data_IF_961906004974
#
_entry.id   IF_961906004974
#
_cell.length_a   1.000
_cell.length_b   1.000
_cell.length_c   1.000
_cell.angle_alpha   90.00
_cell.angle_beta   90.00
_cell.angle_gamma   90.00
#
_symmetry.space_group_name_H-M   'P 1'
#
loop_
_entity.id
_entity.type
_entity.pdbx_description
1 polymer ?
#
# COMPACT_ATOMS: atom_id res chain seq x y z
N UNK A 1 16.15 9.48 14.25
CA UNK A 1 16.87 10.67 14.09
C UNK A 1 16.63 11.54 14.75
N UNK A 2 14.82 12.07 14.94
CA UNK A 2 14.80 13.24 15.41
C UNK A 2 13.92 14.41 14.49
N UNK A 3 13.17 14.91 14.59
CA UNK A 3 12.20 15.68 13.34
C UNK A 3 12.40 16.76 12.78
N UNK A 4 14.28 17.27 12.81
CA UNK A 4 14.98 18.34 11.77
C UNK A 4 15.88 17.07 10.92
N UNK A 5 15.57 16.10 10.74
CA UNK A 5 16.50 15.13 10.24
C UNK A 5 15.37 13.98 9.53
N UNK A 6 13.72 14.51 9.36
CA UNK A 6 13.14 13.31 8.92
C UNK A 6 11.98 14.21 7.88
N UNK A 7 11.71 14.04 6.46
CA UNK A 7 10.76 14.81 6.17
C UNK A 7 9.49 14.60 5.65
N UNK A 8 9.88 12.75 5.33
CA UNK A 8 8.82 12.04 5.16
C UNK A 8 8.73 10.23 6.59
N UNK A 9 7.48 10.74 7.24
CA UNK A 9 7.55 9.61 7.96
C UNK A 9 6.90 8.04 7.19
N UNK A 10 7.98 7.06 6.51
CA UNK A 10 7.64 5.80 5.62
C UNK A 10 7.50 5.03 6.62
N UNK A 11 6.63 3.68 6.27
CA UNK A 11 6.55 2.76 6.82
C UNK A 11 6.91 1.67 5.30
N UNK A 12 7.43 0.78 6.02
CA UNK A 12 7.47 -0.69 4.70
C UNK A 12 6.72 -1.60 5.65
N UNK A 13 5.15 -2.08 5.39
CA UNK A 13 4.80 -3.10 5.68
C UNK A 13 4.01 -4.22 4.58
N UNK A 14 4.66 -5.30 4.44
CA UNK A 14 4.12 -6.54 3.40
C UNK A 14 3.40 -7.15 4.66
N UNK A 15 3.77 -7.10 6.26
CA UNK A 15 3.20 -8.19 7.31
C UNK A 15 1.61 -8.46 7.08
N UNK A 16 1.34 -7.17 7.51
CA UNK A 16 -0.35 -6.91 7.32
C UNK A 16 -1.11 -7.25 5.98
N UNK A 17 -0.43 -7.62 4.70
CA UNK A 17 -1.12 -7.56 3.33
C UNK A 17 -0.72 -9.02 2.76
N UNK A 18 -0.56 -10.08 3.58
CA UNK A 18 -0.81 -11.32 3.07
C UNK A 18 0.60 -11.85 3.98
N UNK A 19 0.97 -13.43 2.84
CA UNK A 19 1.75 -14.46 3.51
C UNK A 19 3.27 -13.86 3.20
N UNK A 20 3.73 -13.24 4.43
CA UNK A 20 5.53 -12.94 4.51
C UNK A 20 6.05 -14.41 4.02
N UNK A 21 7.34 -14.59 4.19
CA UNK A 21 8.21 -15.91 4.82
C UNK A 21 7.42 -16.14 6.25
N UNK A 22 7.75 -15.10 7.31
CA UNK A 22 7.48 -15.31 8.93
C UNK A 22 5.75 -15.31 9.22
N UNK A 23 4.66 -15.30 8.13
CA UNK A 23 3.89 -14.91 8.87
C UNK A 23 2.87 -15.76 9.99
N UNK A 24 2.52 -15.88 10.83
CA UNK A 24 1.82 -16.26 11.97
C UNK A 24 0.47 -17.39 10.88
N UNK A 25 0.28 -18.21 10.79
CA UNK A 25 -0.53 -19.14 10.33
C UNK A 25 -1.72 -18.85 10.84
N UNK A 26 -1.84 -18.49 12.04
CA UNK A 26 -3.20 -18.58 13.19
C UNK A 26 -3.68 -16.95 12.85
N UNK A 27 -2.80 -15.75 12.00
CA UNK A 27 -3.38 -14.78 12.30
C UNK A 27 -4.57 -15.06 10.71
N UNK A 28 -5.75 -14.58 11.22
CA UNK A 28 -6.98 -14.28 10.24
C UNK A 28 -6.51 -13.10 9.26
N UNK A 29 -6.86 -13.12 8.22
CA UNK A 29 -7.39 -12.47 7.02
C UNK A 29 -7.87 -10.76 7.38
N UNK A 30 -9.24 -11.18 8.09
CA UNK A 30 -9.75 -9.77 8.99
C UNK A 30 -8.38 -8.89 10.27
N UNK A 31 -8.04 -9.90 10.69
CA UNK A 31 -7.13 -9.78 11.41
C UNK A 31 -6.11 -9.01 10.95
N UNK A 32 -5.65 -9.30 9.62
CA UNK A 32 -4.58 -8.16 8.86
C UNK A 32 -5.08 -7.44 8.08
N UNK A 33 -6.36 -7.21 7.82
CA UNK A 33 -7.07 -5.91 7.45
C UNK A 33 -6.95 -5.16 8.49
N UNK A 34 -7.54 -5.18 9.72
CA UNK A 34 -7.78 -4.63 11.11
C UNK A 34 -6.43 -3.75 11.43
N UNK A 35 -5.40 -4.83 11.53
CA UNK A 35 -3.88 -3.95 11.79
C UNK A 35 -3.20 -3.08 10.91
N UNK A 36 -3.84 -3.60 9.31
CA UNK A 36 -3.00 -2.99 8.53
C UNK A 36 -3.62 -1.56 8.43
N UNK A 37 -5.01 -1.32 8.46
CA UNK A 37 -5.26 0.13 8.69
C UNK A 37 -4.96 0.69 9.96
N UNK A 38 -4.95 0.04 10.97
CA UNK A 38 -4.45 0.58 12.24
C UNK A 38 -2.93 1.27 12.48
N UNK A 39 -2.14 0.27 11.25
CA UNK A 39 -0.81 1.11 11.44
C UNK A 39 -0.95 2.10 10.47
N UNK A 40 -1.50 2.29 9.51
CA UNK A 40 -1.87 3.65 8.49
C UNK A 40 -2.70 4.36 9.00
N UNK A 41 -3.31 4.66 10.04
CA UNK A 41 -4.12 5.60 10.76
C UNK A 41 -3.13 6.05 11.71
N UNK A 42 -1.91 5.41 12.52
CA UNK A 42 -1.25 5.57 13.45
C UNK A 42 -0.04 6.62 12.23
N UNK A 43 0.45 5.87 11.21
CA UNK A 43 1.32 6.70 10.66
C UNK A 43 1.24 7.98 10.27
N UNK A 44 -0.23 8.33 9.64
CA UNK A 44 -0.26 9.43 9.31
C UNK A 44 -0.95 10.15 10.46
N UNK A 45 -1.51 10.01 11.85
CA UNK A 45 -1.65 10.56 12.99
C UNK A 45 -0.27 11.29 13.07
N UNK A 46 0.82 10.14 13.07
CA UNK A 46 2.28 10.63 14.10
C UNK A 46 3.07 11.75 12.86
N UNK A 47 2.96 11.98 11.44
CA UNK A 47 2.82 12.21 10.64
C UNK A 47 2.54 14.07 10.80
N UNK A 48 1.09 13.48 10.93
CA UNK A 48 0.42 15.39 11.27
C UNK A 48 0.73 16.24 12.29
N UNK A 49 0.59 15.10 13.41
CA UNK A 49 1.71 15.46 14.78
C UNK A 49 2.85 16.41 14.03
N UNK A 50 3.65 15.71 13.47
CA UNK A 50 5.19 16.47 13.48
C UNK A 50 4.81 17.51 12.53
N UNK A 51 4.08 17.84 11.71
CA UNK A 51 3.67 18.58 10.63
C UNK A 51 4.69 17.87 8.92
N UNK A 52 4.60 16.45 9.23
CA UNK A 52 5.10 16.02 8.13
C UNK A 52 4.55 15.12 6.94
N UNK A 53 4.75 14.78 5.98
CA UNK A 53 4.05 13.91 5.28
C UNK A 53 4.36 12.09 5.65
N UNK A 54 3.16 11.73 5.30
CA UNK A 54 3.43 10.02 5.41
C UNK A 54 3.19 9.59 4.22
N UNK A 55 4.08 8.17 4.22
CA UNK A 55 4.48 7.42 2.72
C UNK A 55 4.08 5.91 2.99
N UNK A 56 3.06 4.69 2.46
CA UNK A 56 3.11 3.83 2.47
C UNK A 56 4.92 3.03 1.58
N UNK A 57 5.86 3.31 1.98
CA UNK A 57 7.13 2.96 1.35
C UNK A 57 7.43 1.84 1.00
N UNK A 58 6.60 1.29 1.50
CA UNK A 58 7.13 -0.29 0.37
C UNK A 58 5.96 -1.32 1.13
N UNK A 59 4.99 -1.82 0.20
CA UNK A 59 3.93 -3.39 0.38
C UNK A 59 4.00 -3.81 -0.18
N UNK A 60 2.91 -4.90 -0.61
CA UNK A 60 2.50 -6.09 -1.83
C UNK A 60 2.43 -7.64 -1.22
N UNK A 61 1.98 -7.68 -2.08
CA UNK A 61 2.13 -9.39 -1.85
C UNK A 61 2.75 -10.30 -3.10
N UNK A 62 3.95 -11.01 -2.77
CA UNK A 62 4.76 -11.85 -4.09
C UNK A 62 3.89 -12.61 -4.36
N UNK A 63 4.02 -12.51 -5.48
CA UNK A 63 3.51 -13.21 -6.85
C UNK A 63 1.80 -12.97 -6.33
N UNK A 64 1.50 -12.02 -6.20
CA UNK A 64 -0.17 -12.11 -5.75
C UNK A 64 -0.72 -12.84 -5.99
N UNK A 65 -0.54 -14.02 -5.05
CA UNK A 65 -1.73 -15.49 -5.23
C UNK A 65 -2.58 -14.90 -4.34
N UNK A 66 -3.28 -14.06 -4.16
CA UNK A 66 -4.17 -13.40 -3.43
C UNK A 66 -4.86 -12.25 -5.10
N UNK A 67 -5.88 -12.70 -5.83
CA UNK A 67 -6.00 -12.32 -7.34
C UNK A 67 -6.77 -10.70 -7.29
N UNK A 68 -7.22 -10.28 -6.19
CA UNK A 68 -8.34 -9.48 -5.75
C UNK A 68 -7.30 -8.64 -4.60
N UNK A 69 -6.16 -8.30 -4.72
CA UNK A 69 -5.21 -7.98 -3.67
C UNK A 69 -5.43 -6.56 -3.23
N UNK A 70 -5.34 -5.89 -4.85
CA UNK A 70 -4.59 -4.50 -4.30
C UNK A 70 -6.81 -3.98 -4.24
N UNK A 71 -7.84 -4.22 -4.57
CA UNK A 71 -8.91 -3.83 -4.69
C UNK A 71 -8.82 -4.43 -2.68
N UNK A 72 -9.22 -5.47 -2.17
CA UNK A 72 -9.51 -5.65 -1.09
C UNK A 72 -8.13 -5.04 -0.06
N UNK A 73 -7.08 -5.08 -0.12
CA UNK A 73 -6.04 -5.16 0.77
C UNK A 73 -5.83 -3.27 0.55
N UNK A 74 -5.80 -2.75 -0.69
CA UNK A 74 -5.48 -1.13 -0.55
C UNK A 74 -6.41 -0.45 -0.88
N UNK A 75 -7.24 -0.46 -1.67
CA UNK A 75 -8.45 0.82 -1.83
C UNK A 75 -9.45 0.38 -0.83
N UNK A 76 -9.88 -0.68 -1.09
CA UNK A 76 -10.75 -1.22 0.70
C UNK A 76 -10.54 -0.26 2.06
N UNK A 77 -9.19 -0.15 2.19
CA UNK A 77 -8.97 0.67 3.57
C UNK A 77 -9.31 2.17 3.19
N UNK A 78 -8.38 2.15 2.05
CA UNK A 78 -8.72 4.42 1.84
C UNK A 78 -10.08 4.61 1.19
N UNK A 79 -11.29 3.67 1.31
CA UNK A 79 -12.54 3.95 1.09
C UNK A 79 -13.32 4.13 2.68
N UNK A 80 -12.51 2.98 3.67
CA UNK A 80 -13.45 2.88 4.77
C UNK A 80 -12.86 4.22 5.54
N UNK A 81 -11.99 4.87 5.42
CA UNK A 81 -10.93 5.58 6.16
C UNK A 81 -9.83 6.51 5.50
N UNK A 82 -11.35 8.05 5.36
CA UNK A 82 -10.54 9.22 5.02
C UNK A 82 -9.48 9.54 4.98
N UNK A 83 -9.12 9.64 6.49
CA UNK A 83 -8.07 9.96 6.53
C UNK A 83 -6.50 9.22 5.94
N UNK A 84 -6.60 7.89 5.55
CA UNK A 84 -5.57 7.38 5.07
C UNK A 84 -5.08 8.18 3.28
N UNK A 85 -6.04 8.82 2.96
CA UNK A 85 -5.75 10.13 1.71
C UNK A 85 -4.73 11.06 2.07
N UNK A 86 -4.12 11.05 3.60
CA UNK A 86 -2.92 11.95 3.62
C UNK A 86 -1.74 11.33 3.17
N UNK A 87 -1.72 9.56 3.00
CA UNK A 87 -0.41 9.06 2.62
C UNK A 87 -0.45 9.21 1.09
N UNK A 88 0.92 10.28 1.36
CA UNK A 88 0.96 10.84 0.07
C UNK A 88 1.30 9.61 -1.19
N UNK A 89 2.05 8.15 -0.92
CA UNK A 89 2.16 7.24 -2.21
C UNK A 89 1.95 6.08 -1.30
N UNK A 90 2.16 5.15 -2.07
CA UNK A 90 2.05 3.62 -2.08
C UNK A 90 2.74 2.97 -2.77
N UNK A 91 4.24 2.43 -2.43
CA UNK A 91 5.35 1.61 -3.57
C UNK A 91 4.90 0.16 -3.07
N UNK A 92 4.91 -0.72 -4.12
CA UNK A 92 5.30 -1.91 -4.43
C UNK A 92 6.58 -2.23 -4.86
N UNK A 93 7.54 -3.44 -4.74
CA UNK A 93 8.21 -3.91 -4.67
C UNK A 93 8.39 -4.28 -5.96
N UNK A 94 9.50 -4.80 -6.62
CA UNK A 94 9.73 -4.95 -8.23
C UNK A 94 9.64 -5.86 -8.92
N UNK A 95 9.60 -6.34 -9.84
CA UNK A 95 9.11 -7.18 -11.07
C UNK A 95 10.38 -7.57 -11.09
N UNK A 96 11.07 -9.00 -10.65
CA UNK A 96 12.03 -9.30 -10.77
C UNK A 96 12.06 -10.88 -12.06
N UNK A 97 11.58 -11.78 -11.70
CA UNK A 97 10.80 -12.58 -12.46
C UNK A 97 9.19 -13.40 -12.38
N UNK A 98 8.75 -14.39 -12.63
CA UNK A 98 7.58 -15.21 -12.49
C UNK A 98 7.30 -15.79 -10.91
N UNK A 99 8.38 -15.71 -10.33
CA UNK A 99 8.33 -16.55 -8.86
C UNK A 99 8.11 -14.95 -7.55
N UNK A 100 8.99 -13.86 -8.09
CA UNK A 100 9.04 -12.59 -7.45
C UNK A 100 8.77 -11.26 -8.44
N UNK A 101 7.23 -10.74 -7.97
CA UNK A 101 6.37 -10.06 -8.56
C UNK A 101 5.55 -9.03 -7.81
N UNK A 102 5.29 -7.87 -7.60
CA UNK A 102 4.39 -7.50 -6.85
C UNK A 102 3.77 -6.69 -8.20
N UNK A 103 3.49 -6.44 -9.35
CA UNK A 103 2.67 -6.11 -10.05
C UNK A 103 2.66 -6.83 -10.79
N UNK A 104 1.12 -6.92 -11.73
CA UNK A 104 0.80 -8.52 -12.23
C UNK A 104 1.05 -7.90 -13.71
N UNK A 105 1.84 -9.23 -14.49
CA UNK A 105 2.04 -9.19 -15.42
C UNK A 105 1.18 -9.53 -16.33
N UNK A 106 0.98 -9.25 -18.24
CA UNK A 106 -0.15 -9.74 -18.92
C UNK A 106 -0.44 -11.39 -19.51
N UNK A 107 -1.62 -11.17 -18.67
CA UNK A 107 -2.39 -12.84 -18.16
C UNK A 107 -2.38 -13.30 -16.99
N UNK A 108 -1.81 -12.73 -16.01
CA UNK A 108 -1.69 -12.68 -14.36
C UNK A 108 -3.65 -13.04 -13.97
N UNK A 109 -3.92 -13.94 -13.15
CA UNK A 109 -5.24 -13.76 -12.91
C UNK A 109 -5.71 -12.29 -11.82
N UNK A 110 -4.88 -11.44 -11.17
CA UNK A 110 -4.77 -10.41 -10.56
C UNK A 110 -4.97 -9.16 -11.87
N UNK A 111 -4.35 -9.33 -13.01
CA UNK A 111 -4.65 -8.45 -13.96
C UNK A 111 -5.75 -7.77 -14.18
N UNK A 112 -6.92 -7.77 -13.51
CA UNK A 112 -8.28 -7.18 -13.95
C UNK A 112 -9.01 -7.26 -12.63
N UNK A 113 -8.29 -6.97 -11.44
CA UNK A 113 -8.02 -6.26 -10.28
C UNK A 113 -7.11 -5.27 -9.82
N UNK A 114 -6.02 -5.16 -10.72
CA UNK A 114 -4.71 -4.17 -10.47
C UNK A 114 -5.87 -2.80 -11.87
N UNK A 115 -6.27 -3.34 -13.07
CA UNK A 115 -7.04 -2.31 -13.63
C UNK A 115 -7.79 -1.51 -13.07
N UNK A 116 -8.83 -2.37 -12.50
CA UNK A 116 -9.91 -1.62 -11.55
C UNK A 116 -8.48 -0.63 -10.52
N UNK A 117 -8.06 -0.84 -9.93
CA UNK A 117 -6.78 -0.19 -9.03
C UNK A 117 -6.40 0.96 -9.59
N UNK A 118 -6.26 0.43 -10.97
CA UNK A 118 -5.53 1.96 -11.83
C UNK A 118 -6.58 2.73 -12.10
N UNK A 119 -7.87 2.38 -12.03
CA UNK A 119 -9.01 3.17 -12.63
C UNK A 119 -9.48 4.03 -11.69
N UNK A 120 -9.32 4.00 -9.90
CA UNK A 120 -9.96 3.83 -8.92
C UNK A 120 -9.58 5.69 -8.82
N UNK A 121 -10.90 6.35 -8.07
CA UNK A 121 -10.57 7.89 -8.50
C UNK A 121 -9.59 8.23 -7.27
N UNK A 122 -9.43 7.54 -6.12
CA UNK A 122 -8.50 7.61 -5.11
C UNK A 122 -6.87 7.54 -5.78
N UNK A 123 -6.83 6.71 -7.03
CA UNK A 123 -4.85 6.46 -7.11
C UNK A 123 -4.59 7.54 -8.56
N UNK A 124 -3.53 7.68 -8.67
CA UNK A 124 -3.41 8.14 -9.88
C UNK A 124 -2.04 7.58 -9.72
N UNK A 125 -2.09 7.67 -11.59
CA UNK A 125 -0.54 7.06 -12.13
C UNK A 125 -0.12 8.19 -12.89
N UNK A 126 0.75 8.14 -13.61
CA UNK A 126 1.86 9.05 -14.08
C UNK A 126 1.32 9.97 -15.14
N UNK A 127 0.55 9.50 -15.50
CA UNK A 127 -1.14 10.53 -16.75
C UNK A 127 -1.73 11.21 -16.21
N UNK A 128 -2.17 11.35 -15.12
CA UNK A 128 -2.98 11.76 -14.46
C UNK A 128 -2.83 12.75 -12.86
N UNK A 129 -1.50 12.51 -12.79
CA UNK A 129 -0.57 13.60 -12.23
C UNK A 129 -0.43 14.85 -12.77
N UNK A 130 -0.56 16.35 -11.89
CA UNK A 130 -0.83 17.50 -12.17
C UNK A 130 1.10 17.91 -12.24
N UNK A 131 1.29 19.42 -12.26
CA UNK A 131 2.54 19.88 -12.70
C UNK A 131 3.06 19.89 -11.03
N UNK A 132 3.74 18.47 -10.73
CA UNK A 132 4.41 18.62 -9.62
C UNK A 132 5.50 19.36 -8.76
N UNK A 133 6.31 19.71 -10.31
CA UNK A 133 7.55 20.59 -10.12
C UNK A 133 7.55 22.15 -10.87
N UNK A 134 6.41 22.77 -10.67
CA UNK A 134 6.06 24.32 -10.86
C UNK A 134 6.25 24.81 -10.22
#
# INVERSE_FOLDING_TARGET
PGDAYVDIFGMDNYWDVGASANYDKNQTRAAQDSLFAESLLTLTKIADKKNKIAALTETGNNALKEHDWYSKRLIKPLENYPQLHKIAYIMVWRNANENHFYVPFSGHPATADFIQFMNHELILFENELPKMYQ
#
